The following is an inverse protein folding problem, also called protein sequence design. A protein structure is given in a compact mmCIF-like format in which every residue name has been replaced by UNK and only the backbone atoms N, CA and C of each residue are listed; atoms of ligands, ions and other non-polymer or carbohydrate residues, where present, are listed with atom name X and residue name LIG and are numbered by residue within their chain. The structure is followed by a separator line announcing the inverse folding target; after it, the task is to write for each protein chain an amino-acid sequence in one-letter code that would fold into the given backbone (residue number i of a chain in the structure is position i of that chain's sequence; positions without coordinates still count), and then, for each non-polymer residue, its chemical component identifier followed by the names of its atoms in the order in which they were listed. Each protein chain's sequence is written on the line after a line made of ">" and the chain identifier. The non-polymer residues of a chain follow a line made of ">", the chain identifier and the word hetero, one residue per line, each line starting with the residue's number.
data_IF_335494746817
#
_entry.id   IF_335494746817
#
_cell.length_a   1.000
_cell.length_b   1.000
_cell.length_c   1.000
_cell.angle_alpha   90.00
_cell.angle_beta   90.00
_cell.angle_gamma   90.00
#
_symmetry.space_group_name_H-M   'P 1'
#
loop_
_entity.id
_entity.type
_entity.pdbx_description
1 polymer ?
#
# COMPACT_ATOMS: atom_id res chain seq x y z
N UNK A 1 -11.77 22.42 -8.51
CA UNK A 1 -11.30 20.75 -8.78
C UNK A 1 -10.21 21.38 -8.97
N UNK A 2 -9.31 19.91 -8.48
CA UNK A 2 -8.06 20.22 -9.03
C UNK A 2 -7.66 19.34 -9.87
N UNK A 3 -6.78 20.27 -10.67
CA UNK A 3 -6.04 19.41 -12.39
C UNK A 3 -5.42 18.25 -11.98
N UNK A 4 -5.44 17.39 -13.38
CA UNK A 4 -4.97 15.72 -13.15
C UNK A 4 -3.27 16.11 -12.97
N UNK A 5 -3.04 17.09 -13.32
CA UNK A 5 -1.16 17.26 -12.64
C UNK A 5 -1.42 17.02 -11.23
N UNK A 6 -1.96 18.05 -10.65
CA UNK A 6 -1.72 18.01 -8.88
C UNK A 6 -2.07 16.74 -8.39
N UNK A 7 -3.31 16.05 -8.80
CA UNK A 7 -3.76 14.94 -8.63
C UNK A 7 -2.54 13.53 -8.54
N UNK A 8 -2.07 13.85 -9.99
CA UNK A 8 -1.28 13.08 -10.04
C UNK A 8 0.06 13.20 -8.90
N UNK A 9 0.79 14.54 -8.80
CA UNK A 9 2.07 14.79 -8.30
C UNK A 9 1.28 14.25 -6.76
N UNK A 10 0.15 14.64 -6.06
CA UNK A 10 0.06 14.47 -4.59
C UNK A 10 0.12 12.85 -4.52
N UNK A 11 -0.83 12.06 -5.07
CA UNK A 11 -0.74 10.64 -5.74
C UNK A 11 0.81 10.15 -5.41
N UNK A 12 1.83 10.97 -6.12
CA UNK A 12 3.14 10.47 -6.20
C UNK A 12 3.86 10.68 -5.24
N UNK A 13 3.90 11.93 -4.25
CA UNK A 13 4.40 12.54 -3.06
C UNK A 13 3.92 11.22 -2.21
N UNK A 14 2.47 11.02 -2.07
CA UNK A 14 2.17 10.00 -1.60
C UNK A 14 3.06 8.79 -1.49
N UNK A 15 3.20 8.00 -2.80
CA UNK A 15 4.25 6.66 -2.86
C UNK A 15 5.54 6.62 -2.47
N UNK A 16 5.80 7.84 -2.87
CA UNK A 16 7.39 7.92 -2.58
C UNK A 16 7.35 8.49 -1.23
N UNK A 17 6.56 9.39 -0.11
CA UNK A 17 6.25 9.59 1.42
C UNK A 17 6.21 7.87 1.79
N UNK A 18 5.11 7.01 1.56
CA UNK A 18 5.15 5.70 1.70
C UNK A 18 6.47 5.12 2.18
N UNK A 19 7.32 4.75 1.08
CA UNK A 19 8.18 4.10 0.46
C UNK A 19 9.66 4.46 1.62
N UNK A 20 9.53 5.93 1.61
CA UNK A 20 10.77 6.16 2.63
C UNK A 20 10.25 6.48 3.82
N UNK A 21 8.99 6.46 4.41
CA UNK A 21 9.17 6.55 5.96
C UNK A 21 8.84 4.64 5.64
N UNK A 22 8.23 4.06 5.37
CA UNK A 22 8.81 2.60 5.54
C UNK A 22 10.17 2.26 5.28
N UNK A 23 10.70 2.09 4.73
CA UNK A 23 12.31 1.77 4.60
C UNK A 23 12.53 2.12 5.59
N UNK A 24 12.77 3.38 5.84
CA UNK A 24 13.75 4.35 7.04
C UNK A 24 13.06 3.30 8.59
N UNK A 25 11.75 3.46 8.69
CA UNK A 25 11.16 2.80 9.93
C UNK A 25 11.87 1.29 10.02
N UNK A 26 11.57 0.92 8.74
CA UNK A 26 11.88 -0.86 8.55
C UNK A 26 13.31 -0.96 8.99
N UNK A 27 14.04 -0.21 8.62
CA UNK A 27 15.55 -0.02 8.82
C UNK A 27 16.26 0.38 10.56
N UNK A 28 15.24 1.01 10.88
CA UNK A 28 15.61 1.22 12.49
C UNK A 28 14.94 0.20 13.31
N UNK A 29 14.21 -1.01 12.88
CA UNK A 29 13.64 -2.24 13.62
C UNK A 29 14.81 -3.01 13.24
N UNK A 30 14.92 -3.46 12.30
CA UNK A 30 15.72 -4.06 11.61
C UNK A 30 17.11 -3.84 12.00
N UNK A 31 18.15 -2.97 12.16
CA UNK A 31 19.40 -2.71 12.23
C UNK A 31 19.75 -3.34 13.27
N UNK A 32 19.35 -3.41 15.35
CA UNK A 32 19.73 -3.95 15.94
C UNK A 32 19.70 -5.31 15.98
N UNK A 33 19.22 -6.34 14.97
CA UNK A 33 18.58 -8.13 14.97
C UNK A 33 17.27 -7.77 15.76
N UNK A 34 16.56 -8.83 15.19
CA UNK A 34 15.71 -8.93 16.13
C UNK A 34 15.71 -10.48 17.31
N UNK A 35 15.33 -9.86 18.32
CA UNK A 35 14.81 -11.47 19.14
C UNK A 35 14.78 -12.68 18.36
N UNK A 36 15.95 -13.13 18.41
CA UNK A 36 15.18 -14.34 18.14
C UNK A 36 15.26 -15.42 18.94
N UNK A 37 13.96 -15.53 19.07
CA UNK A 37 13.22 -16.56 20.37
C UNK A 37 13.92 -17.31 20.96
N UNK A 38 15.00 -17.22 21.89
CA UNK A 38 15.15 -18.28 23.19
C UNK A 38 14.37 -17.98 23.76
N UNK A 39 14.20 -16.92 24.59
CA UNK A 39 13.18 -16.76 25.58
C UNK A 39 11.82 -15.45 25.50
N UNK A 40 10.85 -15.54 26.59
CA UNK A 40 10.12 -14.53 26.25
C UNK A 40 10.91 -13.44 27.35
N UNK A 41 11.86 -13.71 27.88
CA UNK A 41 12.90 -12.79 29.11
C UNK A 41 13.79 -12.05 28.18
N UNK A 42 14.12 -12.73 27.16
CA UNK A 42 15.09 -12.18 26.17
C UNK A 42 14.49 -11.33 25.33
N UNK A 43 13.58 -11.59 24.72
CA UNK A 43 12.40 -10.50 23.73
C UNK A 43 12.15 -9.45 24.64
N UNK A 44 11.67 -9.58 25.89
CA UNK A 44 11.53 -8.45 26.79
C UNK A 44 12.53 -7.77 27.07
N UNK A 45 13.94 -7.97 27.34
CA UNK A 45 14.89 -7.50 27.48
C UNK A 45 15.19 -6.48 26.17
N UNK A 46 15.03 -7.35 25.13
CA UNK A 46 15.75 -6.83 23.78
C UNK A 46 14.94 -5.13 23.75
N UNK A 47 13.05 -5.20 24.22
CA UNK A 47 12.33 -4.19 23.73
C UNK A 47 13.10 -2.33 24.80
N UNK A 48 13.33 -3.58 26.11
CA UNK A 48 13.80 -2.24 26.63
C UNK A 48 15.21 -1.60 26.34
N UNK A 49 16.19 -2.51 25.78
CA UNK A 49 16.98 -2.11 25.73
C UNK A 49 17.20 -1.17 23.86
N UNK A 50 16.35 -1.34 23.14
CA UNK A 50 15.92 -1.34 22.08
C UNK A 50 14.55 0.03 21.35
N UNK A 51 14.40 0.26 22.83
CA UNK A 51 12.70 1.36 23.03
C UNK A 51 12.71 2.37 21.88
N UNK A 52 13.66 3.57 22.23
CA UNK A 52 13.65 4.22 21.03
C UNK A 52 13.84 4.43 19.92
N UNK A 53 14.39 2.63 19.14
CA UNK A 53 14.26 2.73 17.74
C UNK A 53 13.13 1.97 17.25
N UNK A 54 12.82 1.40 18.06
CA UNK A 54 11.01 0.58 18.49
C UNK A 54 9.79 1.62 18.17
N UNK A 55 10.45 2.57 18.79
CA UNK A 55 9.13 4.07 18.94
C UNK A 55 9.48 4.53 17.58
N UNK A 56 10.46 5.08 17.58
CA UNK A 56 10.98 5.99 15.78
C UNK A 56 10.08 4.50 14.97
N UNK A 57 10.44 3.46 14.77
CA UNK A 57 9.96 2.19 13.50
C UNK A 57 8.25 2.54 13.61
N UNK A 58 7.82 2.73 15.04
CA UNK A 58 6.41 2.80 14.96
C UNK A 58 5.79 3.80 14.41
N UNK A 59 6.44 5.11 14.81
CA UNK A 59 6.05 6.47 14.05
C UNK A 59 6.29 6.54 12.57
N UNK A 60 7.27 6.26 11.96
CA UNK A 60 7.13 6.34 10.46
C UNK A 60 6.95 5.18 10.12
N UNK A 61 5.91 3.93 10.84
CA UNK A 61 5.15 3.26 10.02
C UNK A 61 3.95 4.37 9.75
N UNK A 62 3.13 4.47 10.99
CA UNK A 62 2.23 5.20 10.90
C UNK A 62 2.41 6.69 9.66
N UNK A 63 3.18 7.25 9.87
CA UNK A 63 3.38 7.93 8.68
C UNK A 63 3.11 7.42 7.21
N UNK A 64 4.10 6.72 7.32
CA UNK A 64 3.94 6.00 5.97
C UNK A 64 2.75 5.21 5.82
N UNK A 65 1.88 4.85 6.46
CA UNK A 65 0.52 4.51 6.17
C UNK A 65 -0.78 5.68 5.52
N UNK A 66 -0.02 6.93 6.34
CA UNK A 66 -0.73 8.32 5.97
C UNK A 66 -0.30 8.64 4.58
N UNK A 67 1.13 8.14 4.04
CA UNK A 67 1.40 8.76 2.70
C UNK A 67 0.54 7.67 1.85
N UNK A 68 0.59 6.80 2.34
CA UNK A 68 0.08 5.60 1.49
C UNK A 68 -1.20 5.46 0.76
N UNK A 69 -2.46 6.43 1.94
CA UNK A 69 -3.46 6.43 1.83
C UNK A 69 -3.15 7.13 0.54
N UNK A 70 -3.08 8.40 0.72
CA UNK A 70 -3.48 9.50 -0.88
C UNK A 70 -2.49 8.80 -2.34
N UNK A 71 -1.47 7.94 -1.81
CA UNK A 71 -1.11 7.00 -2.88
C UNK A 71 -2.22 6.14 -3.86
N UNK A 72 -2.93 5.20 -2.86
CA UNK A 72 -4.23 4.52 -3.54
C UNK A 72 -5.13 5.47 -3.64
N UNK A 73 -5.70 6.35 -2.30
CA UNK A 73 -7.03 7.05 -3.96
C UNK A 73 -6.61 7.74 -5.02
N UNK A 74 -5.47 7.71 -5.36
CA UNK A 74 -4.81 8.38 -6.81
C UNK A 74 -4.96 7.24 -7.61
N UNK A 75 -4.22 5.76 -7.42
CA UNK A 75 -4.32 4.62 -8.28
C UNK A 75 -5.76 4.30 -8.39
N UNK A 76 -6.78 4.77 -7.23
CA UNK A 76 -8.39 3.94 -7.25
C UNK A 76 -8.97 4.52 -7.89
N UNK A 77 -8.74 6.26 -8.35
CA UNK A 77 -9.26 7.48 -9.14
C UNK A 77 -8.58 6.56 -10.84
N UNK A 78 -7.46 6.29 -10.92
CA UNK A 78 -6.95 5.83 -12.14
C UNK A 78 -7.79 4.59 -13.08
N UNK A 79 -7.39 3.70 -11.82
CA UNK A 79 -8.16 2.33 -12.09
C UNK A 79 -9.64 2.12 -12.35
N UNK A 80 -10.49 3.16 -11.35
CA UNK A 80 -11.94 3.28 -12.04
C UNK A 80 -12.04 3.83 -12.70
N UNK A 81 -11.74 4.85 -13.64
CA UNK A 81 -11.66 5.56 -14.92
C UNK A 81 -11.19 4.89 -16.06
N UNK A 82 -10.39 4.19 -15.67
CA UNK A 82 -9.65 3.19 -16.90
C UNK A 82 -11.01 1.72 -16.92
N UNK A 83 -11.51 1.25 -15.83
CA UNK A 83 -12.08 0.05 -16.35
C UNK A 83 -13.54 0.45 -16.17
N UNK A 84 -13.99 1.90 -16.20
CA UNK A 84 -15.53 1.97 -16.54
C UNK A 84 -16.64 1.22 -16.12
N UNK A 85 -17.82 1.00 -16.81
CA UNK A 85 -18.60 0.14 -15.82
C UNK A 85 -19.16 0.61 -14.87
N UNK A 86 -19.51 -0.73 -14.01
CA UNK A 86 -19.44 -0.66 -12.49
C UNK A 86 -18.44 -0.97 -11.86
N UNK A 87 -17.12 -1.22 -12.12
CA UNK A 87 -16.40 -1.01 -11.56
C UNK A 87 -15.78 -1.67 -10.68
N UNK A 88 -16.56 -2.90 -10.75
CA UNK A 88 -16.19 -4.42 -9.75
C UNK A 88 -15.14 -4.57 -9.43
N UNK A 89 -13.93 -4.74 -9.95
CA UNK A 89 -12.54 -5.06 -10.13
C UNK A 89 -11.57 -4.27 -9.24
N UNK A 90 -12.06 -2.85 -9.69
CA UNK A 90 -11.46 -1.19 -9.10
C UNK A 90 -11.78 -1.62 -7.58
N UNK A 91 -13.29 -1.88 -7.00
CA UNK A 91 -13.61 -2.61 -5.69
C UNK A 91 -12.52 -3.59 -4.42
N UNK A 92 -13.15 -4.61 -5.66
CA UNK A 92 -11.74 -5.34 -5.12
C UNK A 92 -10.14 -4.71 -5.01
N UNK A 93 -9.87 -4.52 -6.04
CA UNK A 93 -8.75 -3.67 -5.35
C UNK A 93 -8.21 -2.65 -4.12
N UNK A 94 -9.33 -1.78 -4.11
CA UNK A 94 -9.68 -0.77 -3.13
C UNK A 94 -10.19 -1.46 -1.41
N UNK A 95 -11.17 -2.57 -1.95
CA UNK A 95 -11.28 -3.46 -0.48
C UNK A 95 -10.34 -4.45 -0.02
N UNK A 96 -9.26 -4.95 -0.90
CA UNK A 96 -7.93 -5.35 -0.52
C UNK A 96 -6.69 -4.51 0.08
N UNK A 97 -6.79 -3.00 -0.15
CA UNK A 97 -6.15 -2.15 0.03
C UNK A 97 -6.24 -1.85 1.64
N UNK A 98 -7.42 -1.12 1.68
CA UNK A 98 -8.61 -1.12 3.14
C UNK A 98 -8.21 -2.09 4.18
N UNK A 99 -8.57 -3.47 3.67
CA UNK A 99 -8.28 -4.66 4.92
C UNK A 99 -6.55 -4.45 5.33
N UNK A 100 -6.05 -4.72 4.31
CA UNK A 100 -4.79 -4.36 4.29
C UNK A 100 -4.05 -3.05 5.56
N UNK A 101 -4.50 -1.82 5.00
CA UNK A 101 -4.17 -0.86 5.91
C UNK A 101 -4.45 -0.89 7.01
N UNK A 102 -5.84 -1.76 7.19
CA UNK A 102 -6.05 -1.75 8.68
C UNK A 102 -5.32 -2.95 9.52
N UNK A 103 -4.71 -3.75 8.89
CA UNK A 103 -4.03 -5.02 9.24
C UNK A 103 -2.82 -4.04 9.71
N UNK A 104 -2.07 -3.60 8.48
CA UNK A 104 -1.07 -2.92 8.98
C UNK A 104 -1.00 -2.05 10.65
N UNK A 105 -2.13 -0.87 10.88
CA UNK A 105 -2.35 -0.21 11.66
C UNK A 105 -2.55 -0.92 12.89
N UNK A 106 -3.42 -2.36 12.71
CA UNK A 106 -3.14 -3.04 13.92
C UNK A 106 -1.89 -3.60 14.60
N UNK A 107 -1.18 -3.56 13.87
CA UNK A 107 0.72 -4.44 13.75
C UNK A 107 1.35 -3.31 14.68
N UNK A 108 0.78 -1.95 14.05
CA UNK A 108 1.92 -1.02 14.46
C UNK A 108 1.48 -0.49 15.58
N UNK A 109 0.38 -0.83 16.46
CA UNK A 109 -0.44 -0.60 17.44
C UNK A 109 0.06 -1.60 18.70
N UNK A 110 0.18 -3.10 17.99
CA UNK A 110 1.15 -3.85 18.92
C UNK A 110 2.66 -3.45 19.33
N UNK A 111 3.22 -3.53 17.93
CA UNK A 111 4.46 -2.86 18.38
C UNK A 111 4.49 -1.50 19.22
N UNK A 112 3.94 -0.53 19.02
CA UNK A 112 3.71 0.57 20.03
C UNK A 112 3.32 0.27 21.66
N UNK A 113 2.24 -0.82 21.62
CA UNK A 113 2.21 -1.03 22.91
C UNK A 113 3.17 -1.74 23.40
N UNK A 114 3.81 -2.22 23.03
CA UNK A 114 5.10 -3.22 23.54
C UNK A 114 6.48 -1.86 23.87
N UNK A 115 6.37 -1.41 22.96
CA UNK A 115 7.86 -0.12 23.03
C UNK A 115 7.21 1.12 24.33
N UNK A 116 5.62 0.90 24.46
CA UNK A 116 5.62 2.39 25.15
C UNK A 116 5.95 2.04 26.72
N UNK A 117 5.78 0.97 27.29
CA UNK A 117 6.32 0.82 28.71
C UNK A 117 6.74 -0.87 28.61
N UNK A 118 7.97 -0.83 27.70
CA UNK A 118 8.94 -2.15 27.90
C UNK A 118 9.38 -2.49 29.33
N UNK A 119 9.76 -3.61 29.33
CA UNK A 119 10.08 -4.11 31.10
C UNK A 119 8.55 -3.95 31.69
N UNK A 120 7.93 -3.61 32.03
CA UNK A 120 6.80 -2.63 32.36
C UNK A 120 5.61 -4.32 32.64
N UNK A 121 5.62 -5.08 31.84
CA UNK A 121 4.66 -6.09 31.32
C UNK A 121 5.21 -7.80 31.58
N UNK A 122 4.43 -8.54 31.63
CA UNK A 122 4.82 -9.80 31.86
C UNK A 122 5.64 -9.98 30.58
N UNK A 123 6.93 -10.80 30.64
CA UNK A 123 7.66 -11.23 29.33
C UNK A 123 7.02 -11.71 28.45
N UNK A 124 6.17 -12.75 28.58
CA UNK A 124 5.74 -14.32 27.81
C UNK A 124 3.95 -13.22 27.08
N UNK A 125 3.72 -12.00 27.92
CA UNK A 125 2.67 -11.61 26.96
C UNK A 125 3.16 -10.43 26.05
N UNK A 126 4.99 -9.96 26.67
CA UNK A 126 5.68 -9.27 25.38
C UNK A 126 5.98 -10.17 24.41
N UNK A 127 6.29 -11.45 24.90
CA UNK A 127 6.58 -11.82 23.47
C UNK A 127 5.26 -12.70 22.65
N UNK A 128 4.42 -12.48 22.98
CA UNK A 128 2.65 -12.89 22.35
C UNK A 128 2.40 -12.00 21.64
N UNK A 129 2.80 -10.28 21.81
CA UNK A 129 2.61 -9.36 21.10
C UNK A 129 3.59 -8.88 20.02
N UNK A 130 4.93 -9.41 20.45
CA UNK A 130 6.02 -9.79 19.43
C UNK A 130 5.50 -10.48 17.66
N UNK A 131 5.42 -11.43 18.65
CA UNK A 131 4.66 -12.43 17.77
C UNK A 131 3.66 -12.41 17.04
N UNK A 132 2.16 -11.67 17.61
CA UNK A 132 1.47 -10.83 16.90
C UNK A 132 1.61 -10.06 15.90
N UNK A 133 2.66 -9.65 16.15
CA UNK A 133 3.78 -7.96 15.40
C UNK A 133 3.90 -8.64 13.84
N UNK A 134 5.03 -9.99 14.16
CA UNK A 134 5.15 -10.39 13.22
C UNK A 134 4.40 -11.47 12.20
N UNK A 135 3.37 -11.80 12.72
CA UNK A 135 2.22 -12.50 12.51
C UNK A 135 1.34 -11.81 10.98
N UNK A 136 1.54 -10.61 10.45
CA UNK A 136 0.50 -10.11 9.78
C UNK A 136 0.51 -10.47 8.26
N UNK A 137 1.98 -10.76 7.96
CA UNK A 137 1.72 -11.52 6.42
C UNK A 137 0.98 -12.46 6.17
N UNK A 138 0.54 -13.32 7.00
CA UNK A 138 -0.01 -14.33 6.99
C UNK A 138 -1.53 -14.17 6.50
N UNK A 139 -2.24 -13.20 7.38
CA UNK A 139 -3.49 -12.86 7.72
C UNK A 139 -3.82 -12.05 6.47
N UNK A 140 -3.05 -10.73 6.36
CA UNK A 140 -3.13 -9.90 5.11
C UNK A 140 -3.41 -10.31 3.55
N UNK A 141 -2.08 -11.59 3.39
CA UNK A 141 -1.58 -12.15 2.15
C UNK A 141 -2.60 -11.70 1.08
N UNK A 142 -4.00 -12.65 1.17
CA UNK A 142 -4.91 -12.78 0.55
C UNK A 142 -5.59 -11.74 -0.10
N UNK A 143 -5.63 -10.54 0.68
CA UNK A 143 -5.75 -8.91 0.36
C UNK A 143 -4.96 -8.15 -0.46
N UNK A 144 -3.88 -8.40 -0.50
CA UNK A 144 -2.56 -8.02 -0.67
C UNK A 144 -2.45 -8.41 -2.24
N UNK A 145 -2.70 -9.76 -2.46
CA UNK A 145 -2.44 -10.73 -3.71
C UNK A 145 -4.42 -10.17 -4.51
N UNK A 146 -5.22 -9.74 -4.02
CA UNK A 146 -6.04 -9.69 -4.63
C UNK A 146 -6.15 -8.45 -5.12
N UNK A 147 -6.10 -7.53 -4.43
CA UNK A 147 -5.59 -6.29 -5.21
C UNK A 147 -4.55 -5.92 -5.71
N UNK A 148 -3.43 -6.59 -6.02
CA UNK A 148 -2.57 -6.63 -6.89
C UNK A 148 -2.89 -7.08 -8.17
N UNK A 149 -3.59 -8.44 -8.15
CA UNK A 149 -3.78 -8.64 -9.30
C UNK A 149 -5.07 -8.19 -10.13
N UNK A 150 -5.79 -7.49 -9.54
CA UNK A 150 -6.77 -6.85 -9.47
C UNK A 150 -6.52 -5.10 -10.35
N UNK A 151 -5.24 -4.73 -9.38
CA UNK A 151 -4.19 -3.72 -10.33
C UNK A 151 -4.02 -4.31 -11.52
N UNK A 152 -3.01 -5.25 -11.86
CA UNK A 152 -2.69 -6.60 -13.29
C UNK A 152 -3.72 -6.41 -14.04
N UNK A 153 -4.90 -6.98 -13.83
CA UNK A 153 -5.99 -6.87 -14.86
C UNK A 153 -6.40 -5.77 -15.31
N UNK A 154 -6.60 -4.41 -14.17
CA UNK A 154 -6.96 -3.55 -15.50
C UNK A 154 -6.26 -2.95 -16.44
N UNK A 155 -4.81 -2.73 -15.57
CA UNK A 155 -3.39 -1.83 -16.09
C UNK A 155 -3.70 -2.47 -17.90
N UNK A 156 -3.07 -4.19 -17.50
CA UNK A 156 -3.05 -4.86 -18.83
C UNK A 156 -3.90 -4.52 -19.77
N UNK A 157 -4.84 -4.64 -19.34
CA UNK A 157 -6.52 -4.65 -20.28
C UNK A 157 -6.39 -3.06 -20.99
N UNK A 158 -6.47 -2.06 -19.91
CA UNK A 158 -7.17 -0.80 -20.61
C UNK A 158 -5.34 0.27 -20.64
N UNK A 159 -4.61 -0.11 -20.68
CA UNK A 159 -3.21 0.36 -20.59
C UNK A 159 -3.49 2.25 -19.85
N UNK A 160 -4.01 2.07 -19.28
CA UNK A 160 -4.39 3.35 -17.84
C UNK A 160 -2.87 3.71 -17.37
N UNK A 161 -1.65 2.77 -17.08
CA UNK A 161 -0.71 2.88 -16.95
C UNK A 161 0.51 2.28 -17.32
N UNK A 162 1.72 2.30 -17.54
CA UNK A 162 2.65 1.53 -18.28
C UNK A 162 2.39 0.30 -17.99
N UNK A 163 2.70 -0.58 -19.26
CA UNK A 163 2.67 -1.83 -19.38
C UNK A 163 3.55 -2.74 -18.35
N UNK A 164 4.32 -2.40 -18.16
CA UNK A 164 5.31 -2.85 -16.87
C UNK A 164 4.78 -2.70 -15.54
N UNK A 165 3.64 -1.99 -15.05
CA UNK A 165 3.55 -1.87 -14.15
C UNK A 165 2.24 -2.45 -13.41
N UNK A 166 1.65 -3.14 -14.75
CA UNK A 166 0.65 -4.24 -14.70
C UNK A 166 1.17 -5.71 -14.62
N UNK A 167 2.15 -6.11 -15.32
CA UNK A 167 2.93 -7.54 -15.08
C UNK A 167 3.56 -7.31 -13.44
N UNK A 168 4.45 -6.52 -13.38
CA UNK A 168 4.97 -6.35 -11.98
C UNK A 168 4.29 -5.79 -10.82
N UNK A 169 3.08 -5.46 -10.98
CA UNK A 169 1.41 -6.03 -10.22
C UNK A 169 1.16 -7.51 -9.97
N UNK A 170 1.20 -8.13 -11.30
CA UNK A 170 0.95 -9.72 -11.37
C UNK A 170 2.07 -10.21 -10.54
N UNK A 171 3.32 -10.19 -10.70
CA UNK A 171 4.67 -10.53 -9.87
C UNK A 171 4.43 -10.13 -8.06
N UNK A 172 3.95 -8.86 -8.01
CA UNK A 172 3.63 -8.48 -6.54
C UNK A 172 3.01 -9.30 -6.27
N UNK A 173 1.68 -9.65 -6.71
CA UNK A 173 -0.10 -9.95 -6.42
C UNK A 173 0.76 -12.07 -6.20
N UNK A 174 1.70 -12.11 -6.73
CA UNK A 174 1.70 -13.68 -6.64
C UNK A 174 2.73 -13.91 -5.74
N UNK A 175 4.14 -12.84 -5.71
CA UNK A 175 4.95 -12.57 -4.97
C UNK A 175 4.60 -13.20 -2.79
N UNK A 176 3.23 -12.43 -1.97
CA UNK A 176 2.30 -12.78 -1.44
C UNK A 176 2.15 -14.35 -1.14
N UNK A 177 1.46 -15.28 -1.88
CA UNK A 177 1.88 -16.42 -2.09
C UNK A 177 3.03 -17.16 -0.87
N UNK A 178 4.29 -16.36 -0.61
CA UNK A 178 5.25 -16.59 -0.08
C UNK A 178 5.28 -16.42 1.09
N UNK A 179 4.23 -15.84 1.85
CA UNK A 179 3.52 -15.56 3.48
C UNK A 179 3.36 -17.27 3.68
N UNK A 180 2.72 -18.08 2.78
CA UNK A 180 1.94 -18.96 3.29
C UNK A 180 3.01 -20.18 3.91
N UNK A 181 3.97 -20.37 3.00
CA UNK A 181 5.45 -21.38 3.91
C UNK A 181 5.92 -20.52 5.74
N UNK A 182 5.89 -19.34 5.36
CA UNK A 182 6.11 -18.77 6.93
C UNK A 182 5.15 -19.35 8.31
N UNK A 183 3.97 -19.36 8.10
CA UNK A 183 3.18 -19.79 8.79
C UNK A 183 3.36 -21.88 9.63
N UNK A 184 4.21 -22.36 8.89
CA UNK A 184 4.64 -23.60 8.89
C UNK A 184 6.34 -23.80 8.94
N UNK A 185 7.23 -22.76 9.48
CA UNK A 185 8.76 -23.13 8.66
C UNK A 185 8.79 -21.72 10.16
N UNK A 186 9.55 -22.29 11.06
CA UNK A 186 10.54 -21.64 11.62
C UNK A 186 12.02 -21.54 11.33
N UNK A 187 12.34 -20.95 10.56
CA UNK A 187 13.92 -20.57 10.67
C UNK A 187 14.11 -20.84 9.08
N UNK A 188 15.20 -20.52 8.14
CA UNK A 188 16.09 -20.43 7.40
C UNK A 188 15.08 -19.28 5.82
N UNK A 189 15.17 -19.35 4.65
CA UNK A 189 14.59 -18.86 4.19
C UNK A 189 13.16 -18.27 3.71
N UNK A 190 12.53 -19.03 4.64
CA UNK A 190 11.59 -18.87 4.84
C UNK A 190 10.80 -18.31 6.52
N UNK A 191 11.80 -17.75 6.82
CA UNK A 191 11.42 -17.48 8.70
C UNK A 191 10.54 -15.91 8.16
N UNK A 192 9.71 -16.05 8.82
CA UNK A 192 8.65 -14.55 9.48
C UNK A 192 9.70 -13.55 9.87
N UNK A 193 11.31 -13.88 10.59
CA UNK A 193 11.44 -12.49 11.35
C UNK A 193 12.17 -12.39 10.33
N UNK A 194 13.45 -12.97 9.36
CA UNK A 194 14.64 -12.85 8.87
C UNK A 194 14.52 -13.64 7.50
N UNK A 195 13.81 -14.21 7.34
CA UNK A 195 13.51 -14.68 5.84
C UNK A 195 13.68 -14.38 4.83
N UNK A 196 14.74 -14.40 3.57
CA UNK A 196 14.55 -13.56 2.48
C UNK A 196 13.42 -13.84 1.18
N UNK A 197 12.38 -15.39 1.16
CA UNK A 197 11.58 -15.16 0.72
C UNK A 197 9.88 -14.63 1.85
N UNK A 198 10.45 -15.03 2.98
CA UNK A 198 9.16 -15.29 3.60
C UNK A 198 8.79 -13.74 4.21
N UNK A 199 9.57 -12.57 4.12
CA UNK A 199 9.49 -11.46 4.79
C UNK A 199 10.05 -10.11 3.42
N UNK A 200 11.44 -10.17 3.49
CA UNK A 200 12.32 -9.45 2.36
C UNK A 200 11.54 -9.12 0.83
N UNK A 201 11.13 -10.42 0.26
CA UNK A 201 10.09 -10.67 -1.00
C UNK A 201 9.04 -9.83 -0.93
N UNK A 202 7.95 -10.77 -0.17
CA UNK A 202 6.77 -10.46 -0.15
C UNK A 202 6.12 -8.54 0.39
N UNK A 203 7.26 -8.12 1.43
CA UNK A 203 7.17 -6.91 1.83
C UNK A 203 7.75 -5.90 1.28
N UNK A 204 8.63 -5.97 0.30
CA UNK A 204 9.45 -4.84 -0.52
C UNK A 204 9.15 -5.01 -1.89
N UNK A 205 8.47 -6.02 -2.88
CA UNK A 205 8.24 -5.68 -3.62
C UNK A 205 7.14 -4.89 -3.76
N UNK A 206 6.48 -5.15 -2.70
CA UNK A 206 5.02 -3.82 -2.79
C UNK A 206 5.24 -2.59 -2.95
N UNK A 207 6.53 -2.66 -2.04
CA UNK A 207 6.87 -0.98 -1.88
C UNK A 207 7.90 -0.65 -2.91
N UNK A 208 8.66 -1.45 -3.63
CA UNK A 208 9.27 -0.80 -4.64
C UNK A 208 8.40 -0.72 -5.96
N UNK A 209 7.36 -1.33 -6.30
CA UNK A 209 6.27 -1.31 -7.02
C UNK A 209 5.75 0.17 -6.85
N UNK A 210 5.19 0.63 -5.46
CA UNK A 210 4.43 1.93 -5.25
C UNK A 210 5.57 3.17 -5.22
N UNK A 211 6.80 2.81 -5.27
CA UNK A 211 7.58 3.94 -5.84
C UNK A 211 8.08 4.06 -7.23
N UNK A 212 7.99 3.23 -8.08
CA UNK A 212 8.51 2.89 -9.33
C UNK A 212 7.00 3.60 -10.35
N UNK A 213 5.63 2.95 -9.51
CA UNK A 213 4.25 3.92 -9.87
C UNK A 213 4.20 4.98 -10.04
N UNK A 214 4.84 5.61 -8.60
CA UNK A 214 4.36 7.21 -8.24
C UNK A 214 5.68 8.21 -9.21
N UNK A 215 7.04 7.07 -9.42
CA UNK A 215 7.76 7.97 -9.72
C UNK A 215 7.11 8.30 -11.61
N UNK A 216 6.56 7.01 -12.38
CA UNK A 216 5.82 7.14 -13.64
C UNK A 216 4.74 7.82 -13.35
N UNK A 217 4.04 8.04 -12.31
CA UNK A 217 2.93 9.05 -11.94
C UNK A 217 3.64 10.73 -12.52
N UNK A 218 4.78 11.34 -11.75
CA UNK A 218 5.46 12.25 -11.41
C UNK A 218 5.98 12.36 -13.17
N UNK A 219 6.01 11.51 -13.73
CA UNK A 219 6.40 12.00 -15.59
C UNK A 219 5.27 11.50 -16.64
N UNK A 220 4.51 11.80 -15.70
CA UNK A 220 3.08 11.69 -17.05
C UNK A 220 2.93 13.27 -17.84
N UNK A 221 3.17 13.24 -18.58
CA UNK A 221 2.59 14.80 -19.23
C UNK A 221 0.54 14.79 -18.93
N UNK A 222 0.46 16.19 -18.53
CA UNK A 222 -0.91 16.25 -18.50
C UNK A 222 -1.57 16.16 -20.15
N UNK A 223 -2.41 15.38 -19.90
CA UNK A 223 -3.31 15.13 -21.34
C UNK A 223 -4.07 16.73 -21.19
N UNK A 224 -3.92 17.36 -21.97
CA UNK A 224 -4.52 18.96 -22.30
C UNK A 224 -6.24 18.59 -22.31
N UNK A 225 -7.03 19.22 -21.42
CA UNK A 225 -8.22 18.87 -21.40
C UNK A 225 -8.70 18.89 -23.34
N UNK A 226 -9.43 17.91 -24.08
CA UNK A 226 -9.61 18.01 -24.83
C UNK A 226 -10.91 18.54 -24.78
N UNK A 227 -11.12 20.10 -25.78
CA UNK A 227 -11.74 20.84 -25.78
C UNK A 227 -12.98 20.36 -26.48
N UNK A 228 -14.09 19.82 -25.78
CA UNK A 228 -15.29 19.06 -26.09
C UNK A 228 -15.48 20.53 -27.63
N UNK A 229 -16.16 20.06 -29.00
CA UNK A 229 -16.24 21.10 -29.72
C UNK A 229 -17.40 21.96 -29.00
N UNK A 230 -17.91 23.05 -28.86
CA UNK A 230 -19.12 23.12 -28.71
C UNK A 230 -19.80 23.38 -29.50
N UNK A 231 -21.21 22.39 -29.67
CA UNK A 231 -22.28 22.60 -30.31
C UNK A 231 -22.73 23.45 -31.38
N UNK A 232 -22.66 23.53 -32.66
CA UNK A 232 -22.76 24.94 -33.12
C UNK A 232 -24.37 25.38 -32.51
N UNK A 233 -23.86 26.48 -32.14
CA UNK A 233 -25.44 27.14 -31.70
C UNK A 233 -26.21 27.19 -32.90
N UNK A 234 -27.40 26.11 -32.94
CA UNK A 234 -28.13 26.23 -33.78
C UNK A 234 -28.82 27.32 -33.96
N UNK A 235 -28.80 27.99 -34.64
CA UNK A 235 -29.53 29.80 -34.54
C UNK A 235 -31.30 29.45 -34.82
N UNK A 236 -31.57 29.64 -33.70
CA UNK A 236 -33.06 29.57 -33.51
C UNK A 236 -33.99 30.21 -34.71
N UNK A 237 -34.30 29.86 -35.90
CA UNK A 237 -34.57 30.06 -36.78
C UNK A 237 -36.00 31.04 -36.27
N UNK A 238 -36.16 31.88 -36.10
CA UNK A 238 -37.21 33.14 -35.78
C UNK A 238 -38.21 32.81 -37.09
N UNK A 239 -39.21 31.61 -36.13
CA UNK A 239 -40.37 31.55 -37.44
C UNK A 239 -41.41 32.78 -36.76
N UNK A 240 -41.17 34.01 -37.43
CA UNK A 240 -42.38 34.81 -37.24
C UNK A 240 -43.60 34.27 -38.27
N UNK A 241 -44.58 33.84 -37.64
CA UNK A 241 -45.77 33.37 -38.32
C UNK A 241 -46.87 34.43 -38.10
N UNK A 242 -46.78 34.83 -39.61
CA UNK A 242 -47.58 35.56 -39.80
C UNK A 242 -48.81 35.17 -39.80
N UNK A 243 -50.04 35.11 -38.96
CA UNK A 243 -51.25 35.33 -38.90
C UNK A 243 -51.76 36.43 -39.75
N UNK A 244 -52.26 36.68 -40.92
CA UNK A 244 -53.36 37.51 -41.33
C UNK A 244 -54.18 36.62 -41.86
N UNK A 245 -55.46 37.36 -41.26
CA UNK A 245 -56.69 36.65 -42.11
C UNK A 245 -57.60 35.56 -41.82
#
# INVERSE_FOLDING_TARGET
>A
MLDERTNNRIGAIGGIGYALCFAVGWAFWRLPGLPNASSAADVSQWFVVHQSQCRTAAILGCLALFFFMWFECRLYSILRRAEGGDGMITRVFFAGQLIFVAFDMMFLQFLWTVCYRPGQTLPEVTQALNDLYLGPGVAAFGCSMAAFLATAWIVLKTRCLPRWAGHTAAAVGVSQLLFIPTGFVHGGIFDIADGLLGVYVPLGTPLLWTAAVSIALLRRPSVAPTRQPVPPVESAQVRSSNTSS
#
